data_IF_027938494952
#
_entry.id   IF_027938494952
#
_cell.length_a   1.000
_cell.length_b   1.000
_cell.length_c   1.000
_cell.angle_alpha   90.00
_cell.angle_beta   90.00
_cell.angle_gamma   90.00
#
_symmetry.space_group_name_H-M   'P 1'
#
loop_
_entity.id
_entity.type
_entity.pdbx_description
1 polymer ?
#
# COMPACT_ATOMS: atom_id res chain seq x y z
N UNK A 1 -24.52 2.86 72.32
CA UNK A 1 -23.41 2.91 72.12
C UNK A 1 -22.92 2.89 70.62
N UNK A 2 -22.74 3.68 70.03
CA UNK A 2 -21.52 4.12 69.40
C UNK A 2 -20.49 2.80 68.65
N UNK A 3 -20.25 2.75 67.48
CA UNK A 3 -18.98 3.29 66.62
C UNK A 3 -18.93 2.04 66.07
N UNK A 4 -18.50 2.60 64.55
CA UNK A 4 -18.08 1.91 63.46
C UNK A 4 -18.88 1.15 62.57
N UNK A 5 -19.13 0.92 61.45
CA UNK A 5 -17.60 0.48 60.34
C UNK A 5 -18.07 1.61 58.95
N UNK A 6 -17.47 2.55 58.74
CA UNK A 6 -17.83 3.77 57.53
C UNK A 6 -17.07 2.22 56.38
N UNK A 7 -17.15 2.78 55.39
CA UNK A 7 -16.71 1.97 53.70
C UNK A 7 -16.59 1.16 53.37
N UNK A 8 -17.77 1.16 52.44
CA UNK A 8 -17.08 0.20 50.81
C UNK A 8 -17.76 0.49 50.00
N UNK A 9 -17.80 2.13 49.61
CA UNK A 9 -18.42 2.34 47.96
C UNK A 9 -17.30 2.48 47.39
N UNK A 10 -17.44 1.28 46.27
CA UNK A 10 -16.48 0.34 45.47
C UNK A 10 -16.73 1.07 44.32
N UNK A 11 -17.19 2.26 43.83
CA UNK A 11 -17.42 2.27 42.66
C UNK A 11 -16.25 1.47 41.49
N UNK A 12 -16.22 0.91 40.93
CA UNK A 12 -15.41 -0.24 40.08
C UNK A 12 -15.47 0.63 38.96
N UNK A 13 -15.02 1.98 38.50
CA UNK A 13 -14.69 2.58 37.31
C UNK A 13 -14.01 1.76 36.75
N UNK A 14 -14.25 1.24 35.41
CA UNK A 14 -13.13 0.65 34.64
C UNK A 14 -12.93 1.56 33.38
N UNK A 15 -12.10 2.14 33.81
CA UNK A 15 -10.97 2.95 32.46
C UNK A 15 -10.82 2.16 31.41
N UNK A 16 -12.14 2.20 30.25
CA UNK A 16 -11.69 1.96 29.25
C UNK A 16 -10.54 2.84 28.49
N UNK A 17 -9.36 2.13 28.47
CA UNK A 17 -8.55 2.96 27.88
C UNK A 17 -8.98 3.23 26.49
N UNK A 18 -9.25 3.82 25.67
CA UNK A 18 -9.27 3.72 24.10
C UNK A 18 -8.08 3.03 23.58
N UNK A 19 -7.90 1.79 23.05
CA UNK A 19 -7.62 1.12 22.27
C UNK A 19 -6.52 2.00 21.31
N UNK A 20 -5.42 2.41 20.92
CA UNK A 20 -5.25 3.19 19.51
C UNK A 20 -5.91 2.29 18.59
N UNK A 21 -7.10 3.16 17.32
CA UNK A 21 -7.22 2.62 16.44
C UNK A 21 -6.16 2.20 15.85
N UNK A 22 -5.81 1.00 15.44
CA UNK A 22 -4.93 0.94 14.37
C UNK A 22 -5.55 1.51 13.12
N UNK A 23 -4.96 2.93 13.12
CA UNK A 23 -4.98 3.97 12.27
C UNK A 23 -4.15 3.07 10.89
N UNK A 24 -4.11 2.25 9.89
CA UNK A 24 -3.16 1.55 8.84
C UNK A 24 -2.47 2.99 8.47
N UNK A 25 -1.42 2.89 8.59
CA UNK A 25 -0.27 4.07 7.97
C UNK A 25 -1.15 4.43 6.37
N UNK A 26 -0.95 6.11 6.26
CA UNK A 26 -1.14 6.19 4.94
C UNK A 26 0.02 4.97 3.79
N UNK A 27 0.65 5.09 4.39
CA UNK A 27 1.64 4.18 3.46
C UNK A 27 1.31 2.78 3.09
N UNK A 28 1.10 1.77 4.55
CA UNK A 28 0.31 0.70 4.60
C UNK A 28 -0.38 0.27 3.56
N UNK A 29 -1.69 1.39 3.31
CA UNK A 29 -2.72 1.08 2.62
C UNK A 29 -2.34 1.40 1.41
N UNK A 30 -1.47 2.37 0.90
CA UNK A 30 -1.19 2.11 -0.22
C UNK A 30 -0.33 0.66 -0.81
N UNK A 31 0.51 0.80 -0.18
CA UNK A 31 1.45 -0.86 -0.91
C UNK A 31 0.19 -2.01 -0.45
N UNK A 32 -0.88 -2.20 0.06
CA UNK A 32 -2.07 -3.09 0.42
C UNK A 32 -2.49 -2.85 -1.11
N UNK A 33 -2.98 -1.36 -1.56
CA UNK A 33 -3.51 -1.69 -2.59
C UNK A 33 -2.94 -1.68 -3.72
N UNK A 34 -1.19 -1.47 -4.05
CA UNK A 34 -0.51 -1.71 -4.88
C UNK A 34 0.36 -3.13 -5.41
N UNK A 35 -0.32 -3.95 -4.14
CA UNK A 35 0.28 -5.19 -3.93
C UNK A 35 -1.25 -5.83 -4.99
N UNK A 36 -2.34 -5.53 -4.53
CA UNK A 36 -3.92 -5.90 -5.12
C UNK A 36 -3.72 -5.81 -6.70
N UNK A 37 -3.49 -4.52 -7.10
CA UNK A 37 -2.89 -4.06 -8.51
C UNK A 37 -1.92 -5.02 -9.39
N UNK A 38 -0.75 -5.57 -8.60
CA UNK A 38 0.11 -6.30 -9.06
C UNK A 38 -0.66 -7.47 -9.47
N UNK A 39 -0.98 -8.42 -8.30
CA UNK A 39 -1.80 -9.42 -8.80
C UNK A 39 -2.55 -9.57 -9.65
N UNK A 40 -3.48 -8.70 -9.96
CA UNK A 40 -4.97 -8.33 -10.59
C UNK A 40 -3.74 -8.04 -12.15
N UNK A 41 -2.91 -7.59 -12.26
CA UNK A 41 -1.86 -7.52 -13.34
C UNK A 41 -1.76 -8.84 -13.81
N UNK A 42 -1.04 -9.52 -13.45
CA UNK A 42 -0.55 -11.12 -13.81
C UNK A 42 -1.53 -12.10 -12.98
N UNK A 43 -2.88 -12.06 -13.04
CA UNK A 43 -3.66 -13.43 -12.55
C UNK A 43 -4.13 -13.44 -14.04
N UNK A 44 -3.65 -14.59 -14.37
CA UNK A 44 -3.62 -16.17 -15.48
C UNK A 44 -5.22 -16.06 -15.45
N UNK A 45 -6.14 -16.22 -14.72
CA UNK A 45 -7.64 -16.29 -14.58
C UNK A 45 -8.39 -15.22 -14.96
N UNK A 46 -7.74 -14.19 -15.13
CA UNK A 46 -8.52 -13.06 -15.61
C UNK A 46 -8.45 -12.89 -17.17
N UNK A 47 -9.96 -12.90 -17.99
CA UNK A 47 -9.19 -12.42 -19.53
C UNK A 47 -9.41 -10.95 -19.47
N UNK A 48 -8.91 -10.60 -20.86
CA UNK A 48 -8.28 -9.14 -21.29
C UNK A 48 -9.45 -8.22 -20.49
N UNK A 49 -10.58 -7.99 -20.75
CA UNK A 49 -11.89 -7.50 -20.61
C UNK A 49 -11.77 -6.89 -19.15
N UNK A 50 -12.61 -7.88 -17.93
CA UNK A 50 -12.21 -8.11 -16.92
C UNK A 50 -11.14 -7.62 -15.87
N UNK A 51 -9.98 -8.16 -16.90
CA UNK A 51 -8.86 -7.38 -16.17
C UNK A 51 -8.54 -6.02 -16.18
N UNK A 52 -8.92 -5.08 -17.92
CA UNK A 52 -9.04 -4.00 -18.09
C UNK A 52 -9.93 -3.16 -16.84
N UNK A 53 -11.13 -3.84 -16.85
CA UNK A 53 -11.95 -3.34 -16.21
C UNK A 53 -11.56 -2.98 -14.47
N UNK A 54 -11.24 -4.51 -14.28
CA UNK A 54 -10.55 -4.35 -12.27
C UNK A 54 -9.45 -3.54 -12.48
N UNK A 55 -8.44 -3.35 -13.34
CA UNK A 55 -7.35 -2.68 -13.02
C UNK A 55 -7.83 -0.95 -13.46
N UNK A 56 -8.60 -0.18 -14.43
CA UNK A 56 -9.49 0.95 -14.05
C UNK A 56 -9.79 1.39 -12.69
N UNK A 57 -10.43 0.58 -12.31
CA UNK A 57 -11.17 0.68 -10.88
C UNK A 57 -9.48 0.80 -9.51
N UNK A 58 -9.04 -0.53 -9.67
CA UNK A 58 -7.72 -0.51 -9.07
C UNK A 58 -6.65 1.24 -9.47
N UNK A 59 -6.65 1.42 -10.17
CA UNK A 59 -5.22 2.95 -10.46
C UNK A 59 -6.54 3.96 -10.35
N UNK A 60 -7.74 4.02 -9.99
CA UNK A 60 -8.40 5.28 -9.03
C UNK A 60 -7.80 5.47 -7.90
N UNK A 61 -8.04 3.79 -7.24
CA UNK A 61 -7.77 3.74 -5.53
C UNK A 61 -6.53 4.23 -5.25
N UNK A 62 -5.39 3.69 -6.43
CA UNK A 62 -4.00 4.24 -6.45
C UNK A 62 -4.03 5.22 -5.94
N UNK A 63 -4.49 6.16 -7.11
CA UNK A 63 -4.48 7.76 -7.16
C UNK A 63 -5.00 8.01 -6.10
N UNK A 64 -5.92 8.12 -5.00
CA UNK A 64 -6.21 8.38 -4.10
C UNK A 64 -5.60 8.05 -2.94
N UNK A 65 -5.06 7.15 -2.67
CA UNK A 65 -3.65 6.40 -1.52
C UNK A 65 -2.28 7.45 -2.30
N UNK A 66 -1.72 7.43 -3.24
CA UNK A 66 -0.92 7.83 -3.71
C UNK A 66 -1.02 9.50 -2.89
N UNK A 67 -1.83 10.14 -3.67
CA UNK A 67 -1.82 11.47 -2.99
C UNK A 67 -2.23 11.86 -1.71
N UNK A 68 -3.33 10.56 -0.79
CA UNK A 68 -3.28 10.92 0.78
C UNK A 68 -1.64 10.64 1.26
N UNK A 69 -1.11 9.48 0.80
CA UNK A 69 0.33 9.35 1.22
C UNK A 69 1.43 10.97 0.93
N UNK A 70 1.63 11.24 -0.47
CA UNK A 70 2.21 12.51 -0.61
C UNK A 70 1.79 13.47 0.14
N UNK A 71 0.72 13.73 0.50
CA UNK A 71 0.39 14.75 1.86
C UNK A 71 0.08 14.51 2.89
N UNK A 72 0.56 13.16 3.93
CA UNK A 72 0.49 12.91 4.51
C UNK A 72 1.94 13.72 5.25
N UNK A 73 1.84 14.59 6.24
CA UNK A 73 2.61 15.67 6.76
C UNK A 73 3.31 14.47 7.76
N UNK A 74 2.76 13.29 8.30
CA UNK A 74 3.50 12.81 9.73
C UNK A 74 4.97 11.87 8.69
N UNK A 75 4.77 11.58 7.56
CA UNK A 75 6.25 10.99 7.13
C UNK A 75 7.16 11.77 6.55
N UNK A 76 6.53 13.20 6.91
CA UNK A 76 7.78 13.93 6.48
C UNK A 76 8.86 13.71 8.06
N UNK A 77 10.01 13.75 7.90
CA UNK A 77 11.07 13.52 8.88
C UNK A 77 10.61 11.65 9.68
N UNK A 78 10.23 11.32 9.45
CA UNK A 78 10.16 10.02 9.71
C UNK A 78 10.94 8.57 9.03
N UNK A 79 12.11 8.98 10.22
CA UNK A 79 12.88 7.42 9.71
C UNK A 79 12.83 5.80 9.45
N UNK A 80 11.55 5.89 9.71
CA UNK A 80 11.24 4.44 10.01
C UNK A 80 11.91 3.72 8.40
N UNK A 81 12.24 2.50 8.65
CA UNK A 81 12.72 1.49 7.23
C UNK A 81 11.33 1.90 6.03
N UNK A 82 10.14 1.58 6.80
CA UNK A 82 9.14 1.87 5.92
C UNK A 82 9.44 2.87 4.86
N UNK A 83 9.40 3.98 5.50
CA UNK A 83 8.91 5.25 4.81
C UNK A 83 10.39 5.44 3.96
N UNK A 84 11.42 5.21 4.49
CA UNK A 84 12.91 5.36 3.67
C UNK A 84 13.56 4.63 2.88
N UNK A 85 12.30 3.35 2.49
CA UNK A 85 12.60 2.54 1.29
C UNK A 85 11.24 2.68 0.44
N UNK A 86 10.15 3.12 0.92
CA UNK A 86 9.52 3.51 -0.18
C UNK A 86 9.81 5.33 -0.82
N UNK A 87 9.93 5.79 0.01
CA UNK A 87 10.23 7.06 -1.03
C UNK A 87 11.80 7.22 -1.79
N UNK A 88 12.47 6.30 -1.17
CA UNK A 88 13.76 6.14 -1.80
C UNK A 88 13.80 4.51 -3.13
N UNK A 89 12.36 4.41 -3.40
CA UNK A 89 11.82 3.75 -4.74
C UNK A 89 10.84 4.35 -5.16
N UNK A 90 11.11 5.92 -5.32
CA UNK A 90 9.64 6.86 -5.37
C UNK A 90 8.40 6.12 -6.77
N UNK A 91 9.24 5.55 -7.64
CA UNK A 91 8.76 5.35 -9.07
C UNK A 91 7.77 3.85 -9.02
N UNK A 92 8.32 2.88 -7.82
CA UNK A 92 7.72 2.04 -7.71
C UNK A 92 6.63 1.76 -6.87
N UNK A 93 6.95 2.54 -5.43
CA UNK A 93 5.94 2.87 -4.73
C UNK A 93 4.88 3.59 -5.28
N UNK A 94 5.17 5.17 -5.94
CA UNK A 94 4.05 5.80 -6.36
C UNK A 94 3.44 5.38 -7.82
N UNK A 95 3.39 4.46 -8.25
CA UNK A 95 3.25 3.50 -9.46
C UNK A 95 2.29 4.35 -10.53
N UNK A 96 1.27 4.94 -9.93
CA UNK A 96 0.38 5.50 -10.81
C UNK A 96 0.89 6.84 -11.57
N UNK A 97 1.45 7.63 -10.49
CA UNK A 97 2.13 9.16 -10.37
C UNK A 97 3.46 8.71 -11.54
N UNK A 98 4.10 8.02 -11.27
CA UNK A 98 5.20 7.78 -12.15
C UNK A 98 5.22 7.64 -13.65
N UNK A 99 4.04 6.73 -13.86
CA UNK A 99 3.20 6.10 -15.08
C UNK A 99 2.84 7.56 -15.90
N UNK A 100 2.28 8.26 -15.17
CA UNK A 100 1.55 9.49 -15.64
C UNK A 100 2.90 10.51 -16.15
N UNK A 101 3.58 10.77 -15.10
CA UNK A 101 4.62 11.22 -15.43
C UNK A 101 5.88 11.19 -16.94
N UNK A 102 6.03 9.59 -16.70
CA UNK A 102 6.79 9.14 -17.73
C UNK A 102 6.11 9.21 -19.05
N UNK A 103 4.41 9.02 -19.11
CA UNK A 103 3.53 8.91 -20.05
C UNK A 103 3.83 7.75 -20.97
N UNK A 104 3.57 6.63 -20.00
CA UNK A 104 3.51 5.39 -20.20
C UNK A 104 2.45 4.63 -19.39
N UNK A 105 1.67 3.48 -19.87
CA UNK A 105 1.33 2.68 -19.22
C UNK A 105 1.17 2.29 -18.06
N UNK A 106 0.66 2.06 -16.63
CA UNK A 106 0.69 1.76 -15.01
C UNK A 106 1.29 0.20 -15.11
N UNK A 107 0.92 -0.55 -16.51
CA UNK A 107 1.47 -2.13 -16.67
C UNK A 107 3.14 -1.53 -17.03
N UNK A 108 3.63 -1.24 -17.67
CA UNK A 108 4.89 -0.44 -18.53
C UNK A 108 5.77 0.23 -17.44
N UNK A 109 5.00 0.49 -16.47
CA UNK A 109 5.48 1.38 -15.38
C UNK A 109 6.10 0.36 -14.27
N UNK A 110 5.70 -0.34 -14.12
CA UNK A 110 5.98 -1.61 -13.10
C UNK A 110 6.79 -2.21 -13.48
N UNK A 111 6.56 -3.05 -14.80
CA UNK A 111 7.42 -3.60 -15.49
C UNK A 111 8.94 -3.35 -15.23
N UNK A 112 9.10 -2.03 -15.87
CA UNK A 112 10.23 -1.50 -16.37
C UNK A 112 10.82 -1.84 -15.01
N UNK A 113 10.29 -0.73 -13.85
CA UNK A 113 10.52 -0.99 -12.70
C UNK A 113 11.43 -2.36 -11.43
N UNK A 114 10.54 -3.46 -12.16
CA UNK A 114 10.66 -5.08 -11.51
C UNK A 114 12.35 -5.31 -12.40
N UNK A 115 12.54 -4.56 -13.58
CA UNK A 115 13.70 -5.08 -14.84
C UNK A 115 13.24 -5.62 -15.28
N UNK A 116 11.84 -5.90 -16.45
CA UNK A 116 11.39 -6.74 -17.64
C UNK A 116 11.26 -5.42 -18.46
N UNK A 117 12.46 -5.42 -18.91
CA UNK A 117 11.93 -4.10 -20.42
C UNK A 117 11.61 -4.83 -21.67
N UNK A 118 11.33 -4.16 -22.96
CA UNK A 118 11.46 -5.13 -24.14
C UNK A 118 12.55 -5.88 -24.52
N UNK A 119 13.36 -4.76 -24.47
CA UNK A 119 14.45 -5.38 -24.80
C UNK A 119 15.37 -6.36 -23.51
N UNK A 120 15.25 -6.53 -22.59
CA UNK A 120 15.58 -7.61 -21.78
C UNK A 120 14.67 -9.11 -22.20
N UNK A 121 13.15 -8.66 -22.74
CA UNK A 121 12.39 -9.93 -23.07
C UNK A 121 12.47 -10.30 -24.22
N UNK A 122 13.23 -9.42 -25.44
CA UNK A 122 13.27 -10.07 -26.64
C UNK A 122 14.95 -10.74 -26.99
N UNK A 123 16.11 -10.28 -25.69
CA UNK A 123 17.07 -11.09 -25.74
C UNK A 123 16.98 -12.26 -24.98
N UNK A 124 15.55 -12.08 -24.11
CA UNK A 124 15.68 -13.82 -23.16
C UNK A 124 15.59 -15.04 -23.98
N UNK A 125 16.33 -15.55 -23.79
CA UNK A 125 16.58 -16.95 -24.39
C UNK A 125 16.00 -18.03 -23.29
N UNK A 126 15.17 -18.54 -23.96
CA UNK A 126 14.34 -19.81 -23.29
C UNK A 126 15.28 -20.97 -22.97
N UNK A 127 15.60 -21.02 -22.01
CA UNK A 127 16.55 -22.61 -21.40
C UNK A 127 15.40 -23.54 -21.40
N UNK A 128 15.49 -24.79 -22.22
CA UNK A 128 15.18 -25.86 -21.64
C UNK A 128 15.48 -26.69 -20.65
N UNK A 129 14.58 -26.39 -19.54
CA UNK A 129 15.08 -27.42 -18.10
C UNK A 129 14.49 -28.74 -18.82
N UNK A 130 15.65 -29.68 -18.98
CA UNK A 130 15.34 -31.15 -18.91
C UNK A 130 15.29 -31.63 -17.35
#
# INVERSE_FOLDING_TARGET
MVKRILWAACLIATAMAPLPALAADTLENLERERALTVRTLIDPALGPGDRAGKLEIATRRLTDLERMAIRDDSLTGDTSPVVRVAFKNYDLTFLVHASVERNVTLIDQWMEQVGITTDSLMTARVGRRY
#
